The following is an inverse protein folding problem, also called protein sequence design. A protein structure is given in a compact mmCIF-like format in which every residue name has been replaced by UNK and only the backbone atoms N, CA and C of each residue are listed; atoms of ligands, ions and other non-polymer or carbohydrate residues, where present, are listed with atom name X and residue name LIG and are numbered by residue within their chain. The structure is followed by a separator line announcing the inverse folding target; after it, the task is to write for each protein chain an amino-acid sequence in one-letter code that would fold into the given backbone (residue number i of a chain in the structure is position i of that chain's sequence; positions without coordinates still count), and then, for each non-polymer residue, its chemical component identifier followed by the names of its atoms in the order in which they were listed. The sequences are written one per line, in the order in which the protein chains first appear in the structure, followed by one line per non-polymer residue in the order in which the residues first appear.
data_IF_147506474178
#
_entry.id   IF_147506474178
#
_cell.length_a   1.000
_cell.length_b   1.000
_cell.length_c   1.000
_cell.angle_alpha   90.00
_cell.angle_beta   90.00
_cell.angle_gamma   90.00
#
_symmetry.space_group_name_H-M   'P 1'
#
loop_
_entity.id
_entity.type
_entity.pdbx_description
1 polymer ?
#
# COMPACT_ATOMS: atom_id res chain seq x y z
N UNK A 1 -27.92 9.97 -37.47
CA UNK A 1 -28.59 9.06 -38.75
C UNK A 1 -27.38 8.28 -38.52
N UNK A 2 -28.21 6.86 -38.44
CA UNK A 2 -27.72 5.46 -38.74
C UNK A 2 -27.30 4.84 -37.57
N UNK A 3 -28.09 3.65 -36.63
CA UNK A 3 -28.40 2.12 -37.19
C UNK A 3 -27.19 2.10 -36.24
N UNK A 4 -27.43 0.27 -35.55
CA UNK A 4 -28.46 -0.53 -35.31
C UNK A 4 -27.52 -2.16 -34.67
N UNK A 5 -27.84 -2.17 -33.06
CA UNK A 5 -28.28 -3.37 -33.39
C UNK A 5 -28.75 -3.95 -31.99
N UNK A 6 -30.19 -4.32 -32.48
CA UNK A 6 -31.74 -5.08 -31.73
C UNK A 6 -30.59 -6.56 -32.03
N UNK A 7 -30.38 -7.00 -30.93
CA UNK A 7 -30.33 -8.25 -30.64
C UNK A 7 -31.49 -9.12 -29.94
N UNK A 8 -32.45 -9.70 -31.38
CA UNK A 8 -33.56 -10.32 -30.44
C UNK A 8 -32.95 -11.87 -30.46
N UNK A 9 -33.78 -12.42 -29.37
CA UNK A 9 -33.57 -13.79 -29.49
C UNK A 9 -35.06 -13.99 -29.12
N UNK A 10 -35.82 -14.57 -29.99
CA UNK A 10 -37.18 -15.11 -29.85
C UNK A 10 -37.12 -16.41 -29.79
N UNK A 11 -37.38 -17.26 -29.20
CA UNK A 11 -38.02 -18.62 -28.85
C UNK A 11 -39.11 -18.61 -29.26
N UNK A 12 -40.00 -18.81 -30.16
CA UNK A 12 -41.69 -18.98 -30.00
C UNK A 12 -42.10 -20.12 -29.82
N UNK A 13 -41.84 -20.42 -28.50
CA UNK A 13 -42.97 -22.10 -28.05
C UNK A 13 -44.02 -21.80 -27.77
N UNK A 14 -44.95 -21.99 -28.97
CA UNK A 14 -46.40 -22.31 -29.02
C UNK A 14 -47.05 -21.74 -27.87
N UNK A 15 -48.01 -21.02 -27.65
CA UNK A 15 -49.33 -21.34 -26.86
C UNK A 15 -50.14 -22.47 -27.06
N UNK A 16 -50.34 -22.99 -26.15
CA UNK A 16 -51.30 -24.26 -26.07
C UNK A 16 -51.81 -24.30 -24.74
N UNK A 17 -52.90 -23.47 -24.24
CA UNK A 17 -53.82 -23.79 -22.62
C UNK A 17 -53.30 -24.01 -21.63
N UNK A 18 -53.22 -22.87 -20.58
CA UNK A 18 -52.74 -22.80 -19.32
C UNK A 18 -54.05 -21.85 -19.23
N UNK A 19 -55.36 -22.54 -18.26
CA UNK A 19 -56.33 -21.89 -17.30
C UNK A 19 -55.39 -20.42 -16.96
N UNK A 20 -56.31 -19.64 -17.57
CA UNK A 20 -56.21 -17.89 -16.51
C UNK A 20 -56.40 -17.84 -15.38
N UNK A 21 -55.91 -18.85 -14.31
CA UNK A 21 -55.41 -18.84 -12.97
C UNK A 21 -55.13 -17.36 -12.92
N UNK A 22 -55.99 -16.67 -12.32
CA UNK A 22 -55.53 -14.73 -12.08
C UNK A 22 -55.10 -15.39 -10.39
N UNK A 23 -53.85 -15.91 -10.55
CA UNK A 23 -53.07 -15.74 -9.57
C UNK A 23 -52.81 -13.91 -8.88
N UNK A 24 -53.44 -13.16 -8.69
CA UNK A 24 -52.63 -11.74 -8.33
C UNK A 24 -51.48 -12.15 -7.95
N UNK A 25 -50.72 -11.74 -8.48
CA UNK A 25 -49.09 -11.41 -8.61
C UNK A 25 -49.07 -10.55 -7.63
N UNK A 26 -48.94 -11.00 -6.02
CA UNK A 26 -48.54 -9.74 -5.36
C UNK A 26 -47.50 -9.50 -5.03
N UNK A 27 -47.34 -8.26 -6.08
CA UNK A 27 -46.12 -7.54 -6.16
C UNK A 27 -46.28 -6.20 -4.93
N UNK A 28 -45.36 -7.12 -4.11
CA UNK A 28 -45.14 -5.68 -2.79
C UNK A 28 -44.62 -4.39 -3.55
N UNK A 29 -44.78 -3.55 -3.21
CA UNK A 29 -44.12 -2.61 -3.51
C UNK A 29 -42.70 -2.16 -3.48
N UNK A 30 -42.21 -2.26 -4.70
CA UNK A 30 -41.12 -2.27 -4.70
C UNK A 30 -40.34 -1.06 -3.66
N UNK A 31 -39.08 -1.28 -2.88
CA UNK A 31 -38.64 -0.49 -1.90
C UNK A 31 -38.27 1.27 -2.48
N UNK A 32 -38.57 2.25 -2.35
CA UNK A 32 -38.24 3.47 -2.54
C UNK A 32 -36.63 3.68 -2.20
N UNK A 33 -35.89 4.57 -3.59
CA UNK A 33 -34.46 4.36 -2.94
C UNK A 33 -34.00 5.21 -2.10
N UNK A 34 -35.17 6.04 -1.24
CA UNK A 34 -34.64 6.49 -0.05
C UNK A 34 -34.45 5.27 1.08
N UNK A 35 -35.19 4.65 1.04
CA UNK A 35 -35.38 3.23 1.27
C UNK A 35 -34.54 2.34 1.58
N UNK A 36 -33.75 2.35 0.57
CA UNK A 36 -32.64 1.54 0.72
C UNK A 36 -30.86 1.84 0.79
N UNK A 37 -31.33 3.65 0.57
CA UNK A 37 -30.25 4.36 1.73
C UNK A 37 -30.09 5.23 0.61
N UNK A 38 -29.93 5.22 -0.88
CA UNK A 38 -29.85 6.16 -1.44
C UNK A 38 -30.70 7.91 -1.48
N UNK A 39 -29.89 8.20 -0.35
CA UNK A 39 -30.60 9.84 -0.04
C UNK A 39 -29.95 11.01 -0.98
N UNK A 40 -28.54 10.78 -1.10
CA UNK A 40 -27.78 11.22 -2.08
C UNK A 40 -27.51 11.52 -3.28
N UNK A 41 -27.33 13.18 -3.70
CA UNK A 41 -27.17 13.49 -5.09
C UNK A 41 -25.87 13.04 -5.58
N UNK A 42 -25.39 13.25 -6.95
CA UNK A 42 -24.20 12.69 -8.27
C UNK A 42 -23.33 14.06 -7.62
N UNK A 43 -23.52 14.98 -6.92
CA UNK A 43 -22.64 16.37 -6.65
C UNK A 43 -21.91 15.74 -5.37
N UNK A 44 -22.92 15.63 -4.57
CA UNK A 44 -22.56 15.08 -2.84
C UNK A 44 -21.21 13.94 -2.95
N UNK A 45 -21.21 13.46 -3.99
CA UNK A 45 -20.48 12.12 -3.80
C UNK A 45 -19.08 12.83 -4.58
N UNK A 46 -18.04 13.68 -3.57
CA UNK A 46 -16.78 14.11 -3.94
C UNK A 46 -15.46 13.27 -4.02
N UNK A 47 -15.91 12.16 -3.41
CA UNK A 47 -14.60 11.27 -3.52
C UNK A 47 -15.43 9.82 -3.14
N UNK A 48 -14.99 8.39 -3.35
CA UNK A 48 -15.04 7.16 -3.75
C UNK A 48 -16.33 6.49 -4.49
N UNK A 49 -16.83 5.48 -4.23
CA UNK A 49 -17.70 4.24 -5.32
C UNK A 49 -18.99 5.06 -5.15
N UNK A 50 -19.55 5.25 -6.23
CA UNK A 50 -21.15 6.03 -7.04
C UNK A 50 -21.42 4.43 -7.15
N UNK A 51 -22.94 4.56 -6.04
CA UNK A 51 -24.11 3.58 -6.68
C UNK A 51 -25.05 4.61 -6.69
N UNK A 52 -25.94 4.62 -8.33
CA UNK A 52 -27.11 4.97 -8.54
C UNK A 52 -28.28 4.05 -8.22
N UNK A 53 -29.22 4.51 -7.71
CA UNK A 53 -29.94 3.47 -7.29
C UNK A 53 -30.90 3.10 -8.78
N UNK A 54 -31.49 1.87 -8.64
CA UNK A 54 -31.87 0.90 -10.23
C UNK A 54 -33.36 2.06 -10.85
N UNK A 55 -33.88 2.50 -9.68
CA UNK A 55 -35.28 2.80 -9.97
C UNK A 55 -35.56 4.58 -9.61
N UNK A 56 -34.35 5.24 -9.54
CA UNK A 56 -33.97 6.81 -9.70
C UNK A 56 -32.57 7.23 -9.80
N UNK A 57 -32.25 6.83 -10.82
CA UNK A 57 -30.80 7.49 -11.16
C UNK A 57 -30.03 8.83 -10.73
N UNK A 58 -31.13 9.62 -10.10
CA UNK A 58 -30.70 11.07 -9.55
C UNK A 58 -30.50 10.86 -8.03
N UNK A 59 -30.14 9.76 -7.58
CA UNK A 59 -29.80 9.09 -5.84
C UNK A 59 -29.24 8.40 -6.40
N UNK A 60 -28.48 8.52 -4.93
CA UNK A 60 -26.88 7.91 -5.19
C UNK A 60 -26.44 7.34 -3.90
N UNK A 61 -25.77 6.23 -3.49
CA UNK A 61 -25.10 5.81 -2.22
C UNK A 61 -23.52 6.18 -2.68
N UNK A 62 -23.29 7.56 -1.77
CA UNK A 62 -22.11 7.37 -2.00
C UNK A 62 -21.19 6.62 -0.51
N UNK A 63 -20.55 5.83 -1.27
CA UNK A 63 -19.33 5.06 0.14
C UNK A 63 -17.95 6.39 -0.07
N UNK A 64 -18.27 7.49 1.14
CA UNK A 64 -17.00 8.11 1.69
C UNK A 64 -16.24 7.31 1.55
N UNK A 65 -14.47 7.40 0.68
CA UNK A 65 -13.34 7.18 1.64
C UNK A 65 -13.18 7.97 2.61
N UNK A 66 -12.92 7.70 3.86
CA UNK A 66 -12.79 8.53 5.02
C UNK A 66 -10.75 9.12 4.54
N UNK A 67 -10.86 9.84 3.72
CA UNK A 67 -9.44 10.62 3.89
C UNK A 67 -9.16 10.44 4.76
N UNK A 68 -8.15 10.05 5.37
CA UNK A 68 -7.01 10.43 6.27
C UNK A 68 -6.38 11.52 6.12
N UNK A 69 -6.90 12.97 7.01
CA UNK A 69 -5.71 14.45 7.03
C UNK A 69 -5.39 14.16 8.48
N UNK A 70 -4.69 13.03 8.46
CA UNK A 70 -3.44 12.59 9.49
C UNK A 70 -2.73 13.78 9.39
N UNK A 71 -1.49 14.01 10.73
CA UNK A 71 -0.54 14.67 11.12
C UNK A 71 0.63 13.56 11.09
N UNK A 72 1.95 13.81 10.80
CA UNK A 72 3.17 13.19 10.98
C UNK A 72 2.92 12.47 12.76
N UNK A 73 2.99 10.83 11.93
CA UNK A 73 2.92 10.40 14.06
C UNK A 73 1.72 10.06 13.78
N UNK A 74 0.67 10.06 13.33
CA UNK A 74 -0.75 9.71 13.38
C UNK A 74 -0.66 7.97 12.50
N UNK A 75 -1.58 7.43 13.12
CA UNK A 75 -1.98 6.18 12.83
C UNK A 75 -2.79 5.76 11.96
N UNK A 76 -2.68 5.20 10.76
CA UNK A 76 -3.48 4.91 9.86
C UNK A 76 -4.11 3.02 10.35
N UNK A 77 -5.15 3.40 9.52
CA UNK A 77 -5.92 1.93 9.54
C UNK A 77 -6.30 1.66 8.42
N UNK A 78 -6.54 0.36 8.19
CA UNK A 78 -6.70 -0.30 7.40
C UNK A 78 -8.28 0.20 6.27
N UNK A 79 -8.42 0.59 6.99
CA UNK A 79 -9.95 1.02 6.41
C UNK A 79 -9.83 2.58 5.85
N UNK A 80 -8.70 3.10 5.83
CA UNK A 80 -8.17 4.70 5.69
C UNK A 80 -8.61 5.77 6.43
N UNK A 81 -9.11 5.41 7.95
CA UNK A 81 -9.50 6.06 9.11
C UNK A 81 -7.81 6.41 9.65
N UNK A 82 -7.61 7.67 10.18
CA UNK A 82 -6.27 7.98 10.93
C UNK A 82 -6.84 8.21 12.24
N UNK A 83 -6.09 8.36 13.61
CA UNK A 83 -5.67 8.86 14.80
C UNK A 83 -4.71 8.88 15.57
N UNK A 84 -3.99 9.93 16.05
CA UNK A 84 -3.52 10.12 17.09
C UNK A 84 -3.22 8.98 18.00
N UNK A 85 -4.83 8.15 18.60
CA UNK A 85 -4.54 7.29 19.64
C UNK A 85 -5.01 5.92 18.97
N UNK A 86 -5.33 5.28 19.39
CA UNK A 86 -5.28 3.58 19.34
C UNK A 86 -7.23 4.18 19.08
N UNK A 87 -7.62 3.72 18.29
CA UNK A 87 -8.91 3.19 18.27
C UNK A 87 -9.73 1.79 18.26
N UNK A 88 -10.25 1.80 18.96
CA UNK A 88 -10.80 0.13 19.67
C UNK A 88 -11.35 -0.93 18.33
N UNK A 89 -10.76 -2.10 18.90
CA UNK A 89 -11.21 -2.83 17.04
C UNK A 89 -10.78 -2.85 15.91
N UNK A 90 -9.92 -1.80 15.62
CA UNK A 90 -9.70 -1.10 13.98
C UNK A 90 -8.12 -1.78 14.57
N UNK A 91 -7.23 -2.54 13.23
CA UNK A 91 -6.12 -3.13 12.72
C UNK A 91 -5.08 -1.82 12.38
N UNK A 92 -4.09 -1.17 13.02
CA UNK A 92 -3.20 -0.31 12.25
C UNK A 92 -2.50 -1.10 11.20
N UNK A 93 -2.00 -0.36 9.78
CA UNK A 93 -1.56 -0.51 9.12
C UNK A 93 -0.65 0.32 8.93
N UNK A 94 0.03 1.71 8.70
CA UNK A 94 0.83 2.25 8.78
C UNK A 94 0.99 3.44 9.87
N UNK A 95 2.34 4.40 9.76
CA UNK A 95 2.45 5.49 10.68
C UNK A 95 2.50 6.56 9.67
N UNK A 96 2.05 7.84 9.67
CA UNK A 96 2.21 9.05 8.83
C UNK A 96 3.66 9.56 8.95
N UNK A 97 4.54 9.57 8.06
CA UNK A 97 5.45 10.49 7.95
C UNK A 97 5.80 11.49 7.04
N UNK A 98 5.03 11.71 6.03
CA UNK A 98 4.84 12.72 5.43
C UNK A 98 3.43 13.08 5.24
N UNK A 99 3.12 14.42 5.65
CA UNK A 99 1.71 14.94 5.98
C UNK A 99 1.56 15.48 4.24
N UNK A 100 2.01 16.13 4.00
CA UNK A 100 2.53 16.80 2.42
C UNK A 100 1.72 16.08 1.28
N UNK A 101 2.57 15.02 1.12
CA UNK A 101 3.17 14.28 0.11
C UNK A 101 1.58 13.16 0.55
N UNK A 102 1.46 12.68 1.45
CA UNK A 102 0.61 11.59 2.53
C UNK A 102 1.29 10.16 1.96
N UNK A 103 2.40 10.27 2.25
CA UNK A 103 3.09 8.99 2.80
C UNK A 103 3.22 8.29 4.11
N UNK A 104 3.01 7.29 4.29
CA UNK A 104 2.92 6.08 5.70
C UNK A 104 3.89 5.36 4.86
N UNK A 105 4.69 4.80 6.35
CA UNK A 105 5.64 3.54 6.74
C UNK A 105 4.92 2.26 7.49
N UNK A 106 5.54 1.11 6.81
CA UNK A 106 5.00 0.05 8.06
C UNK A 106 5.67 -0.16 8.84
N UNK A 107 4.16 -0.71 9.70
CA UNK A 107 4.45 -0.56 11.32
C UNK A 107 5.69 -1.66 12.11
N UNK A 108 5.86 -2.92 10.60
CA UNK A 108 7.53 -3.36 11.27
C UNK A 108 7.95 -3.54 9.66
N UNK A 109 9.09 -4.36 9.90
CA UNK A 109 9.88 -5.14 8.75
C UNK A 109 9.13 -5.75 8.03
N UNK A 110 9.92 -6.64 6.67
CA UNK A 110 9.23 -7.69 6.25
C UNK A 110 9.96 -8.52 5.49
N UNK A 111 9.84 -9.97 5.73
CA UNK A 111 10.67 -10.78 5.35
C UNK A 111 10.54 -10.84 3.87
N UNK A 112 11.12 -11.89 3.17
CA UNK A 112 11.58 -12.17 1.32
C UNK A 112 10.67 -12.40 1.28
N UNK A 113 8.98 -13.02 1.56
CA UNK A 113 7.75 -13.27 0.89
C UNK A 113 6.70 -11.68 0.93
N UNK A 114 7.27 -10.84 1.59
CA UNK A 114 6.36 -9.56 1.96
C UNK A 114 5.22 -9.96 3.27
N UNK A 115 6.03 -10.96 4.06
CA UNK A 115 5.19 -11.39 5.67
C UNK A 115 5.95 -10.13 6.59
N UNK A 116 4.91 -9.35 7.03
CA UNK A 116 5.25 -8.75 8.28
C UNK A 116 5.72 -8.87 9.78
N UNK A 117 6.99 -8.76 9.92
CA UNK A 117 7.83 -9.53 11.26
C UNK A 117 6.61 -9.52 12.20
N UNK A 118 7.06 -11.00 13.46
CA UNK A 118 6.71 -10.69 14.38
C UNK A 118 7.20 -10.59 15.74
N UNK A 119 8.09 -10.13 15.62
CA UNK A 119 8.70 -9.66 16.68
C UNK A 119 9.73 -10.53 17.41
N UNK A 120 9.96 -11.85 16.66
CA UNK A 120 11.14 -12.61 17.11
C UNK A 120 12.22 -12.29 16.62
N UNK A 121 12.94 -12.11 18.41
CA UNK A 121 14.39 -11.70 18.57
C UNK A 121 15.41 -12.07 17.21
N UNK A 122 15.92 -11.89 16.42
CA UNK A 122 17.27 -12.29 15.78
C UNK A 122 18.17 -12.00 16.68
N UNK A 123 18.59 -12.83 17.94
CA UNK A 123 19.76 -12.64 18.54
C UNK A 123 21.63 -13.24 18.21
N UNK A 124 21.24 -13.36 16.43
CA UNK A 124 22.54 -13.64 16.09
C UNK A 124 22.82 -13.40 14.98
N UNK A 125 23.76 -12.02 15.28
CA UNK A 125 24.34 -11.11 14.38
C UNK A 125 25.50 -11.94 13.50
N UNK A 126 25.40 -13.53 13.69
CA UNK A 126 26.53 -14.30 12.85
C UNK A 126 26.02 -15.63 12.09
N UNK A 127 24.55 -15.22 11.96
CA UNK A 127 24.08 -16.23 11.49
C UNK A 127 22.55 -16.60 11.68
N UNK A 128 21.53 -15.90 12.13
CA UNK A 128 20.56 -16.09 11.82
C UNK A 128 20.09 -15.23 10.13
N UNK A 129 19.86 -16.49 9.42
CA UNK A 129 19.09 -17.24 8.48
C UNK A 129 18.16 -15.85 7.91
N UNK A 130 18.54 -16.64 6.65
CA UNK A 130 17.44 -15.49 5.26
C UNK A 130 15.88 -15.16 5.48
N UNK A 131 15.45 -14.97 6.45
CA UNK A 131 14.36 -15.02 7.23
C UNK A 131 13.77 -13.41 6.95
N UNK A 132 14.31 -12.45 7.69
CA UNK A 132 13.87 -11.07 7.94
C UNK A 132 14.85 -10.14 6.87
N UNK A 133 16.01 -10.51 6.76
CA UNK A 133 16.88 -9.69 6.39
C UNK A 133 16.70 -10.10 4.62
N UNK A 134 17.39 -9.37 3.66
CA UNK A 134 16.95 -9.57 2.22
C UNK A 134 18.24 -8.80 1.76
N UNK A 135 18.91 -9.53 0.36
CA UNK A 135 19.84 -8.97 -0.64
C UNK A 135 18.79 -8.15 -0.78
N UNK A 136 19.62 -7.02 -1.55
CA UNK A 136 18.54 -5.92 -2.64
C UNK A 136 18.20 -6.44 -4.15
N UNK A 137 19.17 -7.12 -4.57
CA UNK A 137 19.29 -8.39 -5.72
C UNK A 137 20.02 -9.07 -5.77
N UNK A 138 20.20 -10.40 -6.67
CA UNK A 138 21.25 -11.61 -6.69
C UNK A 138 22.54 -11.02 -7.06
N UNK A 139 23.42 -11.58 -6.88
CA UNK A 139 24.64 -11.47 -7.52
C UNK A 139 24.67 -11.02 -8.63
N UNK A 140 25.22 -10.33 -9.51
CA UNK A 140 25.56 -9.87 -10.92
C UNK A 140 24.37 -8.98 -11.56
N UNK A 141 23.16 -8.45 -10.82
CA UNK A 141 22.51 -7.55 -11.27
C UNK A 141 23.12 -6.65 -11.28
N UNK A 142 23.23 -6.03 -12.66
CA UNK A 142 23.52 -4.76 -13.19
C UNK A 142 22.97 -3.45 -12.86
N UNK A 143 23.41 -2.38 -13.35
CA UNK A 143 22.50 -0.69 -13.46
C UNK A 143 21.13 -1.50 -13.95
N UNK A 144 19.90 -1.01 -12.87
CA UNK A 144 18.98 -0.87 -13.39
C UNK A 144 18.73 0.72 -14.43
N UNK A 145 18.19 0.73 -15.81
CA UNK A 145 18.15 1.31 -16.63
C UNK A 145 17.07 2.61 -16.01
N UNK A 146 17.70 3.83 -15.97
CA UNK A 146 16.68 4.77 -15.84
C UNK A 146 16.65 5.29 -14.15
N UNK A 147 17.21 4.20 -13.38
CA UNK A 147 17.40 4.84 -11.55
C UNK A 147 18.51 5.91 -11.74
N UNK A 148 17.94 7.05 -10.62
CA UNK A 148 19.06 7.62 -10.35
C UNK A 148 20.47 7.26 -9.87
N UNK A 149 21.53 7.27 -10.35
CA UNK A 149 22.51 6.76 -9.48
C UNK A 149 23.21 8.10 -8.36
N UNK A 150 22.73 7.57 -7.13
CA UNK A 150 22.63 9.19 -6.13
C UNK A 150 24.18 8.96 -5.27
N UNK A 151 24.98 9.10 -6.62
CA UNK A 151 26.97 8.67 -6.07
C UNK A 151 27.35 10.63 -5.82
N UNK A 152 26.98 11.16 -4.65
CA UNK A 152 27.43 12.44 -4.18
C UNK A 152 27.81 12.53 -3.13
N UNK A 153 28.16 11.43 -2.09
CA UNK A 153 28.56 11.68 -0.56
C UNK A 153 27.28 12.25 0.25
N UNK A 154 27.38 12.25 0.98
CA UNK A 154 26.63 12.87 2.34
C UNK A 154 25.42 13.98 1.94
N UNK A 155 26.06 14.80 1.05
CA UNK A 155 24.65 15.97 0.66
C UNK A 155 24.63 15.55 -0.85
N UNK A 156 24.57 15.10 -1.30
CA UNK A 156 23.77 14.18 -2.54
C UNK A 156 23.04 12.92 -2.29
N UNK A 157 22.91 12.49 -1.20
CA UNK A 157 22.18 11.18 -0.62
C UNK A 157 20.70 12.09 0.03
N UNK A 158 20.37 13.23 0.56
CA UNK A 158 19.23 13.49 0.67
C UNK A 158 18.28 14.62 -0.27
N UNK A 159 19.40 14.46 -1.41
CA UNK A 159 18.79 15.34 -2.44
C UNK A 159 18.32 14.41 -3.59
N UNK A 160 18.86 13.11 -4.00
CA UNK A 160 19.08 12.08 -4.95
C UNK A 160 17.57 11.36 -4.65
N UNK A 161 17.02 10.97 -6.40
CA UNK A 161 15.85 9.93 -6.02
C UNK A 161 14.78 10.47 -5.47
N UNK A 162 13.51 11.12 -6.45
CA UNK A 162 12.35 11.87 -6.21
C UNK A 162 11.17 10.95 -5.69
N UNK A 163 11.37 10.21 -6.27
CA UNK A 163 9.86 9.18 -5.77
C UNK A 163 10.35 7.50 -5.72
N UNK A 164 10.51 6.95 -4.26
CA UNK A 164 10.44 5.32 -4.31
C UNK A 164 9.34 4.98 -5.06
N UNK A 165 8.17 4.91 -5.45
CA UNK A 165 7.07 4.15 -5.91
C UNK A 165 7.94 3.95 -7.43
N UNK A 166 8.09 5.42 -7.93
CA UNK A 166 8.90 5.62 -9.88
C UNK A 166 10.07 4.34 -9.64
N UNK A 167 10.76 4.32 -8.85
CA UNK A 167 11.89 3.66 -8.82
C UNK A 167 11.50 1.92 -8.47
N UNK A 168 10.77 1.73 -8.13
CA UNK A 168 10.41 0.53 -7.31
C UNK A 168 9.81 -0.18 -8.65
N UNK A 169 8.81 0.35 -9.59
CA UNK A 169 8.06 0.10 -10.59
C UNK A 169 9.29 -0.18 -11.37
N UNK A 170 10.15 0.80 -11.61
CA UNK A 170 10.81 0.38 -12.49
C UNK A 170 11.64 -0.82 -12.23
N UNK A 171 12.27 -0.88 -10.93
CA UNK A 171 12.75 -1.95 -10.91
C UNK A 171 12.34 -3.43 -10.98
N UNK A 172 11.05 -3.25 -10.60
CA UNK A 172 9.96 -4.66 -11.10
C UNK A 172 10.05 -5.01 -12.17
N UNK A 173 9.80 -3.73 -13.78
CA UNK A 173 9.41 -3.73 -14.69
C UNK A 173 10.93 -4.47 -15.09
N UNK A 174 12.23 -3.99 -15.06
CA UNK A 174 13.50 -4.23 -15.46
C UNK A 174 13.59 -5.65 -14.85
N UNK A 175 12.96 -6.15 -14.01
CA UNK A 175 13.03 -7.79 -13.23
C UNK A 175 12.88 -8.84 -13.90
N UNK A 176 11.59 -8.06 -14.77
CA UNK A 176 11.04 -8.91 -16.28
C UNK A 176 10.28 -10.09 -15.85
N UNK A 177 10.08 -10.46 -14.01
CA UNK A 177 9.89 -12.18 -13.84
C UNK A 177 11.46 -12.71 -13.39
N UNK A 178 12.09 -12.29 -13.54
CA UNK A 178 13.58 -13.01 -13.07
C UNK A 178 13.78 -13.12 -11.78
N UNK A 179 12.72 -12.39 -11.06
CA UNK A 179 12.72 -12.53 -9.08
C UNK A 179 14.24 -12.39 -8.80
N UNK A 180 14.60 -11.65 -9.57
CA UNK A 180 16.41 -11.18 -8.83
C UNK A 180 16.52 -9.97 -8.22
N UNK A 181 15.51 -8.90 -7.94
CA UNK A 181 15.55 -7.88 -7.03
C UNK A 181 14.66 -8.25 -6.07
N UNK A 182 15.06 -8.50 -5.06
CA UNK A 182 14.30 -9.10 -3.62
C UNK A 182 13.77 -8.44 -3.14
N UNK A 183 14.52 -7.35 -2.62
CA UNK A 183 13.89 -6.16 -1.74
C UNK A 183 12.90 -5.62 -2.74
N UNK A 184 12.84 -5.21 -3.82
CA UNK A 184 11.60 -4.69 -4.45
C UNK A 184 10.21 -5.66 -4.45
N UNK A 185 10.56 -7.37 -4.85
CA UNK A 185 9.52 -8.52 -5.10
C UNK A 185 8.99 -8.45 -3.72
N UNK A 186 9.71 -8.25 -2.68
CA UNK A 186 9.22 -8.22 -1.07
C UNK A 186 8.26 -7.63 -1.07
N UNK A 187 8.34 -6.30 -1.18
CA UNK A 187 7.44 -5.21 -1.22
C UNK A 187 6.35 -5.19 -1.98
N UNK A 188 6.64 -5.91 -3.10
CA UNK A 188 5.17 -6.10 -4.49
C UNK A 188 4.20 -6.95 -3.06
N UNK A 189 4.70 -7.89 -2.89
CA UNK A 189 4.12 -9.13 -2.01
C UNK A 189 3.46 -8.54 -1.42
N UNK A 190 3.81 -7.49 0.23
CA UNK A 190 3.60 -7.18 1.46
C UNK A 190 1.99 -6.75 1.05
N UNK A 191 1.28 -6.99 2.10
CA UNK A 191 -0.11 -6.59 2.37
C UNK A 191 -0.16 -6.70 4.04
N UNK A 192 -0.13 -5.56 5.11
CA UNK A 192 -1.22 -5.46 6.04
C UNK A 192 -1.77 -6.38 6.51
N UNK A 193 -1.99 -7.05 7.53
CA UNK A 193 -2.64 -7.63 8.32
C UNK A 193 -4.08 -6.38 8.89
N UNK A 194 -5.15 -6.95 8.50
CA UNK A 194 -6.34 -5.81 8.25
C UNK A 194 -6.19 -4.57 7.51
N UNK A 195 -6.18 -4.78 6.29
CA UNK A 195 -5.67 -4.00 5.25
C UNK A 195 -7.31 -4.35 4.43
N UNK A 196 -8.00 -3.04 4.02
CA UNK A 196 -9.38 -3.15 4.01
C UNK A 196 -9.49 -2.23 3.04
N UNK A 197 -9.25 -1.04 2.66
CA UNK A 197 -9.10 -0.02 1.75
C UNK A 197 -7.90 -0.42 0.32
N UNK A 198 -8.51 0.10 -0.78
CA UNK A 198 -7.29 0.07 -2.07
C UNK A 198 -5.83 0.72 -1.36
N UNK A 199 -5.91 1.90 -0.56
CA UNK A 199 -4.51 2.02 -0.65
C UNK A 199 -3.67 1.57 0.25
N UNK A 200 -3.86 0.39 0.87
CA UNK A 200 -3.06 -0.80 1.85
C UNK A 200 -2.93 -1.84 1.15
N UNK A 201 -3.56 -2.43 -0.36
CA UNK A 201 -3.46 -3.57 -0.58
C UNK A 201 -1.90 -3.84 -1.06
N UNK A 202 -1.92 -5.30 -1.46
CA UNK A 202 -1.05 -5.73 -2.21
C UNK A 202 -0.40 -5.03 -3.33
N UNK A 203 1.08 -4.40 -3.49
CA UNK A 203 1.46 -3.99 -4.88
C UNK A 203 1.31 -2.34 -4.66
N UNK A 204 0.54 -1.88 -3.43
CA UNK A 204 0.19 -0.47 -3.46
C UNK A 204 1.52 -0.08 -2.85
N UNK A 205 2.71 -0.44 -2.18
CA UNK A 205 3.88 -0.18 -1.16
C UNK A 205 4.67 -0.51 -1.80
N UNK A 206 6.32 0.30 -1.89
CA UNK A 206 7.44 0.50 -2.30
C UNK A 206 8.33 0.46 -1.43
N UNK A 207 9.86 0.72 -1.81
CA UNK A 207 10.81 0.83 -1.20
C UNK A 207 11.08 2.26 -1.17
N UNK A 208 11.17 2.46 0.10
CA UNK A 208 11.84 4.40 -0.10
C UNK A 208 12.82 5.13 -0.83
N UNK A 209 12.47 6.15 -1.59
CA UNK A 209 14.02 6.61 -2.03
C UNK A 209 14.34 7.22 -1.21
N UNK A 210 15.54 7.83 -1.16
CA UNK A 210 16.37 8.80 -0.52
C UNK A 210 15.75 9.94 0.29
N UNK A 211 15.46 10.40 -0.66
CA UNK A 211 14.35 11.57 -0.30
C UNK A 211 13.46 11.45 0.36
N UNK A 212 12.84 9.92 0.38
CA UNK A 212 11.45 9.82 1.43
C UNK A 212 12.24 9.51 2.69
N UNK A 213 13.47 8.86 2.44
CA UNK A 213 14.60 8.46 3.59
C UNK A 213 14.68 9.29 4.01
N UNK A 214 15.18 10.94 3.75
CA UNK A 214 15.49 12.33 4.18
C UNK A 214 14.66 12.48 5.36
N UNK A 215 12.79 12.24 4.58
CA UNK A 215 12.27 12.70 5.51
C UNK A 215 11.25 12.29 6.72
N UNK A 216 11.56 10.77 6.34
CA UNK A 216 11.42 9.99 7.94
C UNK A 216 12.54 10.20 8.74
N UNK A 217 13.48 10.22 8.55
CA UNK A 217 14.58 10.70 9.53
C UNK A 217 14.21 12.31 10.07
N UNK A 218 14.11 13.18 9.58
CA UNK A 218 13.64 14.41 9.74
C UNK A 218 12.53 14.67 10.60
N UNK A 219 11.50 13.70 10.57
CA UNK A 219 9.92 13.58 11.46
C UNK A 219 10.18 12.09 11.94
N UNK A 220 11.73 11.23 12.80
CA UNK A 220 11.69 10.22 13.39
C UNK A 220 11.02 9.74 14.86
N UNK A 221 11.49 11.03 15.47
CA UNK A 221 10.61 11.36 17.38
C UNK A 221 9.19 10.92 16.57
N UNK A 222 8.44 11.71 16.04
CA UNK A 222 6.83 11.75 15.64
C UNK A 222 6.27 10.43 15.22
N UNK A 223 7.17 9.64 14.50
CA UNK A 223 7.06 8.39 13.52
C UNK A 223 7.51 7.11 14.88
N UNK A 224 8.26 7.12 15.44
CA UNK A 224 8.74 6.37 16.19
C UNK A 224 7.76 6.63 17.44
N UNK A 225 7.02 7.71 18.56
CA UNK A 225 5.82 7.59 18.99
C UNK A 225 4.69 7.15 18.11
N UNK A 226 4.54 7.20 17.48
CA UNK A 226 3.34 6.45 16.38
C UNK A 226 3.37 4.55 16.43
N UNK A 227 4.67 4.60 16.36
CA UNK A 227 5.34 3.30 15.75
C UNK A 227 4.79 2.85 17.51
N UNK A 228 5.29 3.35 18.77
CA UNK A 228 5.15 2.85 20.09
C UNK A 228 4.09 3.06 20.39
N UNK A 229 2.63 3.77 19.86
CA UNK A 229 1.51 3.95 20.24
C UNK A 229 1.30 2.24 19.91
N UNK A 230 1.44 2.04 18.79
CA UNK A 230 0.34 0.55 18.05
C UNK A 230 1.44 -0.27 18.95
N UNK A 231 2.43 -0.16 19.23
CA UNK A 231 3.35 -1.71 19.87
C UNK A 231 2.33 -2.39 21.31
N UNK A 232 1.70 -2.04 22.12
CA UNK A 232 1.08 -2.00 22.83
C UNK A 232 -0.34 -3.24 22.39
N UNK A 233 -0.43 -3.01 21.36
CA UNK A 233 -1.34 -4.08 20.26
C UNK A 233 -1.19 -4.93 19.27
N UNK A 234 0.56 -4.32 18.90
CA UNK A 234 0.65 -5.43 17.74
C UNK A 234 1.68 -6.37 18.03
N UNK A 235 1.58 -7.57 18.75
CA UNK A 235 2.94 -8.73 19.18
C UNK A 235 4.34 -7.99 18.96
N UNK A 236 4.46 -7.74 17.53
CA UNK A 236 6.11 -7.29 16.93
C UNK A 236 6.15 -5.67 16.86
N UNK A 237 5.74 -4.72 16.98
CA UNK A 237 6.17 -3.54 16.21
C UNK A 237 7.70 -3.04 17.05
N UNK A 238 8.67 -3.20 15.97
CA UNK A 238 10.21 -2.66 16.53
C UNK A 238 9.48 -1.25 16.22
N UNK A 239 9.26 -0.69 17.21
CA UNK A 239 10.40 0.98 17.71
C UNK A 239 11.74 0.21 17.17
N UNK A 240 12.64 0.41 16.78
CA UNK A 240 13.82 0.07 17.08
C UNK A 240 14.54 0.95 18.12
N UNK A 241 14.88 0.89 19.34
CA UNK A 241 15.55 1.57 20.39
C UNK A 241 16.86 1.83 19.80
N UNK A 242 17.55 0.82 18.77
CA UNK A 242 18.90 1.10 17.92
C UNK A 242 18.56 1.48 17.08
N UNK A 243 19.13 2.71 16.88
CA UNK A 243 19.52 4.23 15.95
C UNK A 243 20.36 3.45 14.65
N UNK A 244 20.47 1.82 15.02
CA UNK A 244 21.79 1.16 13.95
C UNK A 244 20.86 0.23 13.07
N UNK A 245 19.69 -0.06 12.89
CA UNK A 245 18.93 -0.45 12.10
C UNK A 245 18.51 0.20 10.84
N UNK A 246 18.84 -0.89 9.38
CA UNK A 246 19.63 -0.25 8.36
C UNK A 246 18.36 -1.16 7.01
N UNK A 247 18.24 -0.44 6.68
CA UNK A 247 16.87 -0.93 5.42
C UNK A 247 16.99 -0.42 4.04
N UNK A 248 16.91 -1.08 2.97
CA UNK A 248 17.11 -0.90 1.54
C UNK A 248 16.30 0.21 1.23
N UNK A 249 16.85 1.42 0.59
CA UNK A 249 15.97 2.34 -0.09
C UNK A 249 15.88 1.66 -1.53
N UNK A 250 15.21 2.90 -2.51
CA UNK A 250 14.68 2.03 -4.04
C UNK A 250 16.22 2.51 -4.55
N UNK A 251 17.27 3.68 -4.31
CA UNK A 251 18.07 4.28 -5.27
C UNK A 251 19.37 3.66 -5.50
N UNK A 252 20.14 3.56 -6.30
CA UNK A 252 21.23 2.85 -6.64
C UNK A 252 21.73 3.84 -6.38
N UNK A 253 23.42 3.42 -5.58
CA UNK A 253 24.47 4.71 -5.20
C UNK A 253 25.60 4.95 -6.53
N UNK A 254 25.58 3.93 -7.12
CA UNK A 254 26.55 3.81 -8.44
C UNK A 254 26.03 2.60 -9.47
N UNK A 255 26.46 3.50 -10.79
CA UNK A 255 26.14 2.70 -12.04
C UNK A 255 27.19 1.49 -11.54
N UNK A 256 26.47 0.03 -12.07
CA UNK A 256 26.83 -1.38 -11.85
C UNK A 256 26.62 -2.04 -10.52
N UNK A 257 27.57 -2.73 -10.30
CA UNK A 257 27.62 -3.63 -8.92
C UNK A 257 27.47 -3.14 -7.56
N UNK A 258 27.22 -1.80 -7.53
CA UNK A 258 27.72 -0.65 -6.54
C UNK A 258 26.57 0.12 -5.75
N UNK A 259 25.96 -1.40 -4.59
CA UNK A 259 25.57 -0.54 -3.17
C UNK A 259 23.88 0.11 -3.21
N UNK A 260 22.91 -0.25 -2.45
CA UNK A 260 21.99 0.47 -1.77
C UNK A 260 22.29 1.23 -0.57
N UNK A 261 21.76 1.75 -0.34
CA UNK A 261 21.93 3.55 1.13
C UNK A 261 21.06 3.08 1.98
N UNK A 262 21.77 2.45 3.55
CA UNK A 262 20.69 2.68 4.41
C UNK A 262 20.86 3.99 5.22
N UNK A 263 19.77 3.91 6.58
CA UNK A 263 19.33 5.20 6.88
C UNK A 263 21.44 5.27 7.64
N UNK A 264 21.97 5.02 7.90
CA UNK A 264 22.92 4.95 8.55
C UNK A 264 24.48 4.73 7.57
N UNK A 265 24.30 5.72 6.63
CA UNK A 265 25.95 6.46 6.19
C UNK A 265 27.04 5.30 6.03
N UNK A 266 26.60 4.24 4.83
CA UNK A 266 27.50 3.53 4.26
C UNK A 266 26.91 2.90 2.76
N UNK A 267 27.73 3.16 2.09
CA UNK A 267 27.70 2.65 0.61
C UNK A 267 28.10 0.76 1.14
N UNK A 268 26.98 0.37 0.85
CA UNK A 268 26.35 -1.32 1.24
C UNK A 268 26.23 -2.11 -0.08
N UNK A 269 26.74 -3.12 -0.35
CA UNK A 269 26.84 -3.53 -1.57
C UNK A 269 25.78 -4.42 -1.61
N UNK A 270 24.97 -4.46 -2.64
CA UNK A 270 23.90 -4.94 -3.52
C UNK A 270 23.59 -6.37 -2.88
N UNK A 271 24.20 -6.80 -2.28
CA UNK A 271 24.66 -8.54 -2.03
C UNK A 271 24.41 -8.73 -0.47
N UNK A 272 24.59 -7.26 0.56
CA UNK A 272 24.40 -7.70 1.76
C UNK A 272 23.10 -7.08 2.37
N UNK A 273 22.87 -8.48 3.47
CA UNK A 273 21.87 -9.02 4.13
C UNK A 273 21.19 -7.33 5.07
N UNK A 274 19.78 -6.67 4.62
CA UNK A 274 19.22 -5.80 4.91
C UNK A 274 17.91 -6.09 5.22
N UNK A 275 17.34 -4.96 6.00
CA UNK A 275 15.49 -5.25 6.65
C UNK A 275 15.36 -4.10 5.30
N UNK A 276 13.61 -4.27 5.30
CA UNK A 276 13.05 -4.10 4.11
C UNK A 276 11.68 -3.57 5.01
N UNK A 277 11.49 -2.29 5.02
CA UNK A 277 10.56 -1.18 5.85
C UNK A 277 9.47 -0.63 4.36
N UNK A 278 8.45 -1.07 4.06
CA UNK A 278 7.30 -0.71 3.04
C UNK A 278 7.35 1.02 3.31
N UNK A 279 7.09 1.80 2.46
CA UNK A 279 6.19 2.93 2.58
C UNK A 279 4.85 2.93 1.61
N UNK A 280 4.20 3.50 1.97
CA UNK A 280 2.47 3.64 1.13
C UNK A 280 2.30 5.22 1.07
N UNK A 281 1.14 5.39 -0.26
CA UNK A 281 0.36 6.34 -0.22
C UNK A 281 -1.14 6.21 0.01
N UNK A 282 -1.39 6.75 0.83
CA UNK A 282 -3.04 7.00 1.69
C UNK A 282 -3.53 7.80 1.32
#
# INVERSE_FOLDING_TARGET
MKKSCLIIFGSVLSLSGIPSSNAALNCTQAPDCASLGYTMSAADCTDGVKVACPTDTSKVFCKTVQSCNGKVGDIIYGNGACSSEIIPDQKPVAVIFDDVNKFAVSLTYIDKNGTAWDGTIDDDYSGLSGSLRMQWAESGSGDVPGLDNCYNGMMGFFACGASGEANTKAILEYDGGKNIHHAALAVSKFEPVGCKAPFCAKGKWWLPSNMEINTLKTNKTAVEDGLYTVRNILPSSPVSDDDRQVYWSSNENKAGNGAFQSIIYSDTGKYEWRFVRPVVKY
#
